data_IF_332190976978
#
_entry.id   IF_332190976978
#
_cell.length_a   1.000
_cell.length_b   1.000
_cell.length_c   1.000
_cell.angle_alpha   90.00
_cell.angle_beta   90.00
_cell.angle_gamma   90.00
#
_symmetry.space_group_name_H-M   'P 1'
#
loop_
_entity.id
_entity.type
_entity.pdbx_description
1 polymer ?
#
# COMPACT_ATOMS: atom_id res chain seq x y z
N UNK A 1 -32.87 5.34 -5.26
CA UNK A 1 -32.77 4.27 -4.13
C UNK A 1 -31.21 3.81 -4.81
N UNK A 2 -30.30 3.81 -5.44
CA UNK A 2 -29.10 3.20 -5.62
C UNK A 2 -27.95 4.26 -4.67
N UNK A 3 -28.19 5.71 -4.31
CA UNK A 3 -27.07 6.23 -3.90
C UNK A 3 -27.02 5.94 -2.61
N UNK A 4 -27.92 5.68 -1.89
CA UNK A 4 -27.47 4.84 -0.36
C UNK A 4 -27.06 3.59 -0.28
N UNK A 5 -27.07 2.82 -0.99
CA UNK A 5 -26.67 1.48 -1.00
C UNK A 5 -25.02 1.69 -1.47
N UNK A 6 -24.41 2.38 -2.72
CA UNK A 6 -23.37 2.88 -2.22
C UNK A 6 -22.25 3.40 -0.83
N UNK A 7 -23.32 4.31 -0.61
CA UNK A 7 -22.35 5.25 0.65
C UNK A 7 -22.56 3.86 1.92
N UNK A 8 -23.50 3.08 1.59
CA UNK A 8 -23.35 2.51 2.58
C UNK A 8 -22.24 1.18 2.67
N UNK A 9 -21.84 0.94 1.51
CA UNK A 9 -20.80 0.06 0.69
C UNK A 9 -19.16 0.66 1.17
N UNK A 10 -19.73 1.97 0.47
CA UNK A 10 -18.15 2.69 1.06
C UNK A 10 -17.70 2.97 2.54
N UNK A 11 -18.72 3.20 3.02
CA UNK A 11 -18.61 3.10 4.84
C UNK A 11 -17.50 1.89 5.04
N UNK A 12 -18.16 0.23 4.74
CA UNK A 12 -17.27 -1.06 5.85
C UNK A 12 -16.12 -1.04 4.51
N UNK A 13 -16.10 -0.41 3.19
CA UNK A 13 -14.76 -0.95 2.62
C UNK A 13 -13.76 -0.11 2.54
N UNK A 14 -14.09 1.07 2.89
CA UNK A 14 -13.07 2.45 2.73
C UNK A 14 -12.57 2.94 4.10
N UNK A 15 -10.69 2.51 4.31
CA UNK A 15 -9.97 3.03 5.48
C UNK A 15 -10.30 4.11 5.84
N UNK A 16 -10.69 4.53 7.12
CA UNK A 16 -9.84 5.92 7.62
C UNK A 16 -8.52 6.08 7.38
N UNK A 17 -8.01 6.91 7.24
CA UNK A 17 -6.51 7.65 7.43
C UNK A 17 -6.12 7.38 8.43
N UNK A 18 -6.82 7.77 10.12
CA UNK A 18 -6.70 7.48 11.04
C UNK A 18 -6.98 5.89 12.20
N UNK A 19 -7.18 5.02 11.01
CA UNK A 19 -7.80 3.80 11.42
C UNK A 19 -6.60 2.64 11.91
N UNK A 20 -6.77 2.53 13.39
CA UNK A 20 -5.58 1.19 13.83
C UNK A 20 -4.94 0.08 12.36
N UNK A 21 -6.18 -0.19 11.51
CA UNK A 21 -5.52 -0.86 10.59
C UNK A 21 -4.58 -0.75 9.94
N UNK A 22 -5.28 0.43 9.57
CA UNK A 22 -3.40 1.74 8.67
C UNK A 22 -1.94 1.50 9.31
N UNK A 23 -2.15 1.98 10.88
CA UNK A 23 -1.21 1.75 11.45
C UNK A 23 -0.30 0.43 11.61
N UNK A 24 -1.26 -1.18 11.52
CA UNK A 24 -0.19 -2.24 11.46
C UNK A 24 0.44 -2.51 10.06
N UNK A 25 -0.45 -1.74 8.89
CA UNK A 25 -0.48 -1.68 7.51
C UNK A 25 1.16 -1.33 7.21
N UNK A 26 1.24 0.47 8.18
CA UNK A 26 2.49 1.16 7.99
C UNK A 26 3.36 0.65 8.73
N UNK A 27 3.37 -0.01 9.94
CA UNK A 27 4.42 -1.06 10.76
C UNK A 27 4.81 -2.72 9.86
N UNK A 28 4.29 -2.93 9.27
CA UNK A 28 4.73 -3.71 8.17
C UNK A 28 5.04 -3.47 7.21
N UNK A 29 4.98 -2.51 6.94
CA UNK A 29 5.33 -1.96 5.35
C UNK A 29 7.24 -0.91 5.91
N UNK A 30 6.85 -0.55 7.26
CA UNK A 30 7.93 -0.58 7.21
C UNK A 30 9.33 -1.45 8.09
N UNK A 31 8.86 -3.09 8.18
CA UNK A 31 9.32 -4.20 8.28
C UNK A 31 9.76 -4.23 6.79
N UNK A 32 8.95 -4.58 5.64
CA UNK A 32 9.23 -5.05 4.97
C UNK A 32 10.44 -4.31 3.85
N UNK A 33 10.18 -2.51 3.98
CA UNK A 33 11.25 -1.92 3.66
C UNK A 33 12.22 -1.95 4.30
N UNK A 34 12.90 -2.24 5.74
CA UNK A 34 14.10 -2.21 6.00
C UNK A 34 14.46 -3.95 5.65
N UNK A 35 14.02 -4.84 5.35
CA UNK A 35 14.40 -6.08 4.50
C UNK A 35 14.77 -5.47 3.16
N UNK A 36 13.88 -4.85 2.50
CA UNK A 36 14.70 -4.36 0.80
C UNK A 36 15.63 -3.84 0.77
N UNK A 37 15.67 -2.80 1.35
CA UNK A 37 16.77 -1.61 1.62
C UNK A 37 18.24 -2.33 2.25
N UNK A 38 17.76 -3.60 3.15
CA UNK A 38 19.60 -4.11 3.45
C UNK A 38 19.14 -5.31 1.98
N UNK A 39 18.86 -5.79 2.26
CA UNK A 39 19.15 -7.25 1.33
C UNK A 39 18.97 -7.22 -0.33
N UNK A 40 18.46 -5.89 -0.56
CA UNK A 40 18.22 -6.03 -2.53
C UNK A 40 20.15 -5.71 -3.01
N UNK A 41 21.08 -4.24 -1.78
CA UNK A 41 21.80 -4.26 -1.75
C UNK A 41 23.19 -4.95 -1.27
N UNK A 42 22.46 -6.09 -0.82
CA UNK A 42 23.99 -7.32 -0.35
C UNK A 42 23.35 -8.34 -1.62
N UNK A 43 22.53 -8.36 -1.73
CA UNK A 43 22.31 -9.57 -3.26
C UNK A 43 23.20 -9.13 -4.25
N UNK A 44 22.96 -7.63 -4.55
CA UNK A 44 23.70 -6.97 -5.86
C UNK A 44 25.19 -7.15 -5.79
N UNK A 45 25.97 -6.22 -4.62
CA UNK A 45 27.48 -5.97 -4.45
C UNK A 45 27.79 -7.25 -4.01
N UNK A 46 27.57 -9.05 -3.65
CA UNK A 46 27.81 -10.10 -3.63
C UNK A 46 27.69 -10.92 -5.08
N UNK A 47 26.52 -10.29 -5.90
CA UNK A 47 26.32 -11.09 -6.81
C UNK A 47 26.09 -12.70 -6.45
N UNK A 48 25.23 -13.15 -5.44
CA UNK A 48 24.47 -13.62 -4.88
C UNK A 48 23.28 -14.11 -5.63
N UNK A 49 23.15 -15.70 -5.92
CA UNK A 49 22.05 -15.97 -6.67
C UNK A 49 21.23 -16.45 -5.39
N UNK A 50 20.32 -15.66 -6.45
CA UNK A 50 18.60 -15.82 -5.85
C UNK A 50 17.82 -17.10 -5.58
N UNK A 51 17.92 -17.70 -4.75
CA UNK A 51 17.71 -19.15 -4.30
C UNK A 51 17.43 -19.31 -2.71
N UNK A 52 16.57 -20.01 -2.40
CA UNK A 52 16.59 -20.62 -1.17
C UNK A 52 15.54 -18.96 -0.47
N UNK A 53 15.95 -18.88 0.62
CA UNK A 53 15.71 -18.05 1.76
C UNK A 53 15.57 -16.72 0.75
N UNK A 54 16.57 -16.35 0.33
CA UNK A 54 16.46 -14.96 -0.64
C UNK A 54 15.56 -14.82 -1.72
N UNK A 55 15.16 -15.90 -2.40
CA UNK A 55 13.71 -16.08 -3.45
C UNK A 55 13.17 -15.83 -2.64
N UNK A 56 12.68 -16.60 -1.37
CA UNK A 56 11.36 -16.18 -0.48
C UNK A 56 11.15 -15.08 0.04
N UNK A 57 12.33 -14.09 0.49
CA UNK A 57 11.95 -12.79 1.35
C UNK A 57 11.83 -11.92 0.27
N UNK A 58 12.63 -12.38 -0.62
CA UNK A 58 11.94 -11.12 -2.28
C UNK A 58 10.32 -10.92 -2.70
N UNK A 59 9.99 -12.44 -2.68
CA UNK A 59 8.75 -12.95 -2.98
C UNK A 59 7.88 -12.22 -1.85
N UNK A 60 7.94 -12.28 -0.72
CA UNK A 60 7.28 -11.76 0.04
C UNK A 60 7.21 -9.95 0.34
N UNK A 61 8.32 -9.27 -0.18
CA UNK A 61 8.62 -8.26 0.09
C UNK A 61 7.46 -8.02 -1.29
N UNK A 62 7.75 -8.40 -2.45
CA UNK A 62 6.86 -8.27 -3.55
C UNK A 62 5.58 -8.05 -3.69
N UNK A 63 5.30 -8.81 -2.87
CA UNK A 63 3.81 -9.48 -2.84
C UNK A 63 3.15 -8.39 -1.56
N UNK A 64 4.10 -8.28 -0.75
CA UNK A 64 3.57 -6.98 0.45
C UNK A 64 3.43 -6.05 -0.15
N UNK A 65 4.39 -5.25 -1.03
CA UNK A 65 3.91 -4.38 -2.07
C UNK A 65 2.95 -4.16 -2.82
N UNK A 66 2.91 -5.23 -3.58
CA UNK A 66 1.82 -5.33 -4.37
C UNK A 66 0.07 -5.40 -3.96
N UNK A 67 0.75 -5.57 -2.60
CA UNK A 67 -1.01 -5.56 -2.06
C UNK A 67 -1.30 -3.94 -1.11
N UNK A 68 -0.11 -2.98 -0.78
CA UNK A 68 -0.09 -1.97 -0.20
C UNK A 68 -0.48 -1.20 -1.29
N UNK A 69 0.08 -1.18 -2.31
CA UNK A 69 -1.18 -0.51 -3.75
C UNK A 69 -2.31 -0.77 -3.19
N UNK A 70 -2.91 -1.83 -3.45
CA UNK A 70 -4.43 -1.96 -3.03
C UNK A 70 -5.16 -1.60 -2.00
N UNK A 71 -4.19 -1.42 -0.49
CA UNK A 71 -4.63 -0.48 0.23
C UNK A 71 -4.74 0.89 -0.18
N UNK A 72 -3.94 1.30 -0.40
CA UNK A 72 -3.85 3.05 -1.23
C UNK A 72 -4.76 3.15 -1.56
N UNK A 73 -5.57 2.25 -2.91
CA UNK A 73 -6.87 2.73 -3.61
C UNK A 73 -7.98 2.60 -2.40
N UNK A 74 -8.08 2.03 -0.91
CA UNK A 74 -8.86 1.89 0.02
C UNK A 74 -8.73 2.69 0.89
N UNK A 75 -7.76 3.88 1.14
CA UNK A 75 -7.57 4.84 2.12
C UNK A 75 -7.72 6.09 1.52
N UNK A 76 -8.31 6.77 2.59
CA UNK A 76 -8.62 7.93 2.09
C UNK A 76 -7.76 8.63 2.88
N UNK A 77 -7.99 10.13 2.28
CA UNK A 77 -7.09 11.13 2.48
C UNK A 77 -7.79 12.18 2.71
N UNK A 78 -6.81 13.19 3.22
CA UNK A 78 -7.12 14.82 3.77
C UNK A 78 -6.94 16.13 2.68
N UNK A 79 -7.81 16.50 2.16
CA UNK A 79 -7.66 17.52 0.94
C UNK A 79 -8.40 18.88 1.81
N UNK A 80 -7.03 19.72 2.00
CA UNK A 80 -7.54 21.34 2.93
C UNK A 80 -8.30 20.78 4.03
N UNK A 81 -7.64 19.89 4.92
CA UNK A 81 -8.34 19.90 6.21
C UNK A 81 -9.69 18.99 6.07
N UNK A 82 -10.57 18.09 5.04
CA UNK A 82 -11.39 17.71 4.96
C UNK A 82 -11.22 16.36 4.59
N UNK A 83 -11.45 15.22 5.32
CA UNK A 83 -11.35 13.93 4.92
C UNK A 83 -11.97 13.31 3.75
N UNK A 84 -11.75 13.09 2.68
CA UNK A 84 -12.26 12.44 1.50
C UNK A 84 -12.44 11.04 1.75
N UNK A 85 -13.57 10.27 1.26
CA UNK A 85 -13.29 9.16 1.43
C UNK A 85 -14.49 8.30 0.30
N UNK A 86 -14.53 9.49 -0.67
CA UNK A 86 -15.28 8.48 -2.11
C UNK A 86 -14.25 7.79 -3.01
N UNK A 87 -14.49 6.63 -3.18
CA UNK A 87 -13.61 5.81 -3.88
C UNK A 87 -12.79 6.63 -5.40
N UNK A 88 -14.15 7.06 -6.10
CA UNK A 88 -13.30 8.10 -7.09
C UNK A 88 -12.57 9.09 -7.34
N UNK A 89 -12.46 9.96 -6.10
CA UNK A 89 -11.62 10.74 -5.37
C UNK A 89 -10.31 10.00 -5.39
N UNK A 90 -10.69 8.97 -4.37
CA UNK A 90 -9.27 8.56 -3.65
C UNK A 90 -8.78 7.90 -5.08
N UNK A 91 -9.24 7.09 -5.95
CA UNK A 91 -8.41 6.52 -6.72
C UNK A 91 -7.70 7.60 -7.92
N UNK A 92 -8.75 8.22 -8.41
CA UNK A 92 -7.81 9.60 -9.34
C UNK A 92 -7.13 10.13 -8.26
N UNK A 93 -6.85 10.49 -6.69
CA UNK A 93 -5.85 11.03 -6.22
C UNK A 93 -4.32 10.56 -6.51
N UNK A 94 -4.84 9.38 -6.08
CA UNK A 94 -3.65 8.15 -6.21
C UNK A 94 -2.87 7.70 -7.15
N UNK A 95 -3.79 7.36 -7.82
CA UNK A 95 -2.88 7.70 -10.14
C UNK A 95 -2.71 8.84 -10.10
N UNK A 96 -2.93 10.19 -10.05
CA UNK A 96 -2.03 11.27 -10.52
C UNK A 96 -0.65 11.38 -9.38
N UNK A 97 -0.56 11.17 -8.11
CA UNK A 97 0.28 11.32 -7.42
C UNK A 97 1.35 10.39 -7.01
N UNK A 98 0.90 9.31 -6.54
CA UNK A 98 1.85 8.16 -5.75
C UNK A 98 2.22 7.02 -6.58
N UNK A 99 0.41 6.09 -7.24
CA UNK A 99 0.59 5.53 -8.03
C UNK A 99 1.76 4.87 -8.98
N UNK A 100 2.62 6.05 -9.90
CA UNK A 100 3.52 5.56 -10.63
C UNK A 100 4.71 5.54 -10.04
N UNK A 101 4.96 6.23 -8.52
CA UNK A 101 6.04 5.67 -7.69
C UNK A 101 6.06 4.42 -6.86
N UNK A 102 5.00 3.97 -6.40
CA UNK A 102 4.09 2.65 -6.41
C UNK A 102 4.98 1.73 -6.77
N UNK A 103 4.52 1.43 -8.19
CA UNK A 103 4.43 0.76 -9.44
C UNK A 103 5.58 0.46 -10.31
N UNK A 104 6.57 1.54 -9.89
CA UNK A 104 7.75 1.26 -10.68
C UNK A 104 9.43 0.67 -9.53
#
# INVERSE_FOLDING_TARGET
MSLKVLDTIQHYVMLSPTSKALVVVDVLSMMALVVDMFLIPYILAWELDVDGVFAVCLTATVVWWTLNIGINFLTGFYLHGELVMKPTAIARHYLQREFIIDFL
#
